data_IF_726033085291
#
_entry.id   IF_726033085291
#
_cell.length_a   1.000
_cell.length_b   1.000
_cell.length_c   1.000
_cell.angle_alpha   90.00
_cell.angle_beta   90.00
_cell.angle_gamma   90.00
#
_symmetry.space_group_name_H-M   'P 1'
#
loop_
_entity.id
_entity.type
_entity.pdbx_description
1 polymer ?
#
# COMPACT_ATOMS: atom_id res chain seq x y z
N UNK A 1 14.61 -21.16 14.97
CA UNK A 1 13.09 -20.65 15.59
C UNK A 1 12.51 -20.02 13.96
N UNK A 2 11.87 -20.65 13.46
CA UNK A 2 10.72 -20.08 12.41
C UNK A 2 10.06 -18.90 12.57
N UNK A 3 10.60 -17.81 12.38
CA UNK A 3 10.01 -16.15 12.35
C UNK A 3 9.00 -15.99 11.28
N UNK A 4 8.66 -16.64 10.20
CA UNK A 4 7.61 -16.89 9.04
C UNK A 4 6.45 -16.46 9.60
N UNK A 5 6.02 -15.09 8.99
CA UNK A 5 4.55 -14.60 9.26
C UNK A 5 3.84 -15.29 8.36
N UNK A 6 2.80 -16.29 8.91
CA UNK A 6 1.52 -17.08 8.14
C UNK A 6 0.82 -16.15 7.51
N UNK A 7 0.53 -16.15 6.18
CA UNK A 7 -0.73 -15.47 5.79
C UNK A 7 -1.78 -16.43 5.25
N UNK A 8 -2.67 -15.56 5.10
CA UNK A 8 -3.72 -16.18 4.81
C UNK A 8 -3.74 -16.43 3.54
N UNK A 9 -4.99 -17.13 2.81
CA UNK A 9 -5.08 -17.62 1.45
C UNK A 9 -5.27 -15.79 0.14
N UNK A 10 -6.07 -15.15 1.03
CA UNK A 10 -6.43 -13.78 0.70
C UNK A 10 -5.22 -12.62 0.78
N UNK A 11 -4.35 -13.10 1.68
CA UNK A 11 -3.72 -12.22 1.96
C UNK A 11 -1.80 -12.53 1.06
N UNK A 12 -1.87 -14.12 0.91
CA UNK A 12 -0.88 -14.29 -0.08
C UNK A 12 -1.38 -14.49 -1.23
N UNK A 13 -2.82 -14.10 -2.02
CA UNK A 13 -2.91 -13.39 -2.89
C UNK A 13 -2.56 -11.86 -3.44
N UNK A 14 -2.73 -11.17 -2.08
CA UNK A 14 -2.55 -9.89 -1.76
C UNK A 14 -1.20 -9.25 -2.48
N UNK A 15 -0.45 -10.32 -1.85
CA UNK A 15 0.82 -10.40 -1.46
C UNK A 15 1.27 -10.94 -2.91
N UNK A 16 0.46 -11.77 -3.62
CA UNK A 16 1.03 -12.11 -5.46
C UNK A 16 0.88 -11.24 -6.10
N UNK A 17 -0.13 -10.11 -5.95
CA UNK A 17 -0.15 -9.37 -7.03
C UNK A 17 0.40 -8.27 -7.07
N UNK A 18 0.91 -7.92 -5.52
CA UNK A 18 1.75 -6.83 -5.11
C UNK A 18 3.09 -6.69 -5.40
N UNK A 19 3.72 -7.99 -5.30
CA UNK A 19 4.85 -8.46 -5.89
C UNK A 19 5.07 -8.31 -7.24
N UNK A 20 3.73 -8.74 -8.15
CA UNK A 20 3.86 -8.44 -9.26
C UNK A 20 3.43 -6.93 -9.67
N UNK A 21 2.72 -6.38 -9.18
CA UNK A 21 2.88 -5.11 -9.13
C UNK A 21 4.03 -4.08 -9.24
N UNK A 22 4.56 -4.13 -8.55
CA UNK A 22 6.03 -3.95 -7.82
C UNK A 22 7.12 -4.15 -8.46
N UNK A 23 6.91 -5.52 -9.35
CA UNK A 23 8.40 -5.74 -9.72
C UNK A 23 8.59 -5.22 -11.45
N UNK A 24 7.08 -5.49 -11.50
CA UNK A 24 6.56 -4.35 -13.30
C UNK A 24 7.22 -2.52 -12.79
N UNK A 25 6.48 -2.10 -11.91
CA UNK A 25 6.67 -0.62 -11.46
C UNK A 25 7.93 -0.13 -10.79
N UNK A 26 8.76 -0.78 -10.31
CA UNK A 26 9.89 -0.73 -9.13
C UNK A 26 10.96 -1.16 -9.51
N UNK A 27 11.28 -1.64 -11.11
CA UNK A 27 13.06 -1.98 -11.28
C UNK A 27 13.75 -2.10 -10.31
N UNK A 28 15.02 -2.31 -10.05
CA UNK A 28 16.03 -1.71 -9.44
C UNK A 28 16.54 -0.67 -10.35
N UNK A 29 16.45 -0.66 -11.83
CA UNK A 29 17.24 0.37 -12.53
C UNK A 29 16.57 1.52 -12.47
N UNK A 30 15.31 1.58 -12.30
CA UNK A 30 14.56 2.69 -12.27
C UNK A 30 14.70 3.13 -10.46
N UNK A 31 14.86 2.62 -9.91
CA UNK A 31 15.06 2.90 -8.83
C UNK A 31 16.40 3.70 -8.38
N UNK A 32 17.25 3.24 -8.94
CA UNK A 32 18.33 4.23 -9.22
C UNK A 32 18.84 5.05 -9.22
N UNK A 33 18.04 5.03 -10.92
CA UNK A 33 17.63 6.29 -11.93
C UNK A 33 17.20 7.58 -10.80
N UNK A 34 15.89 7.46 -10.49
CA UNK A 34 15.19 8.28 -9.31
C UNK A 34 15.80 8.59 -8.01
N UNK A 35 16.69 7.49 -7.46
CA UNK A 35 17.34 8.01 -6.11
C UNK A 35 18.70 9.15 -6.99
N UNK A 36 19.15 8.88 -8.27
CA UNK A 36 20.37 9.54 -8.76
C UNK A 36 19.78 11.24 -9.01
N UNK A 37 18.70 11.34 -9.40
CA UNK A 37 18.28 12.31 -9.79
C UNK A 37 16.86 13.04 -8.78
N UNK A 38 17.28 12.67 -7.81
CA UNK A 38 16.07 12.92 -6.62
C UNK A 38 14.89 13.07 -7.02
N UNK A 39 14.34 12.36 -8.08
CA UNK A 39 12.87 12.15 -8.39
C UNK A 39 12.11 11.85 -7.16
N UNK A 40 11.02 12.63 -7.11
CA UNK A 40 9.87 12.09 -6.44
C UNK A 40 8.93 10.35 -7.28
N UNK A 41 8.18 10.14 -6.66
CA UNK A 41 7.46 9.22 -7.16
C UNK A 41 6.46 9.76 -8.46
N UNK A 42 6.42 9.38 -9.67
CA UNK A 42 5.51 9.48 -10.51
C UNK A 42 4.14 9.91 -10.16
N UNK A 43 3.53 10.80 -11.16
CA UNK A 43 2.34 10.58 -10.74
C UNK A 43 1.00 9.89 -10.98
N UNK A 44 1.98 9.12 -12.20
CA UNK A 44 0.57 7.97 -12.71
C UNK A 44 1.19 6.48 -11.86
N UNK A 45 2.35 6.82 -11.43
CA UNK A 45 2.72 5.29 -10.13
C UNK A 45 1.62 5.42 -9.26
N UNK A 46 1.38 6.83 -8.65
CA UNK A 46 0.56 7.07 -8.18
C UNK A 46 -0.86 6.72 -7.57
N UNK A 47 -1.58 7.02 -9.38
CA UNK A 47 -2.93 6.88 -9.53
C UNK A 47 -2.97 5.28 -9.53
N UNK A 48 -2.19 4.41 -9.94
CA UNK A 48 -1.82 3.19 -10.03
C UNK A 48 -2.15 2.78 -8.71
N UNK A 49 -1.69 2.72 -7.86
CA UNK A 49 -1.63 2.45 -6.47
C UNK A 49 -3.18 2.96 -5.90
N UNK A 50 -3.44 4.07 -5.82
CA UNK A 50 -4.99 4.34 -5.23
C UNK A 50 -5.92 3.72 -6.22
N UNK A 51 -5.71 3.13 -7.60
CA UNK A 51 -6.61 2.32 -8.26
C UNK A 51 -6.30 1.32 -7.84
N UNK A 52 -5.98 0.77 -7.42
CA UNK A 52 -5.55 -1.20 -6.88
C UNK A 52 -6.13 -0.97 -5.02
N UNK A 53 -6.97 0.23 -5.22
CA UNK A 53 -7.39 0.38 -3.32
C UNK A 53 -6.33 -0.08 -2.17
N UNK A 54 -4.83 0.57 -2.70
CA UNK A 54 -4.22 0.05 -1.47
C UNK A 54 -3.99 1.37 -0.30
N UNK A 55 -4.52 2.57 -1.16
CA UNK A 55 -4.58 3.16 0.20
C UNK A 55 -6.11 3.61 1.01
N UNK A 56 -7.04 2.26 0.65
CA UNK A 56 -8.63 2.26 1.33
C UNK A 56 -8.76 0.71 1.98
N UNK A 57 -7.30 -0.13 1.82
CA UNK A 57 -7.34 -1.08 2.59
C UNK A 57 -8.34 -1.32 3.27
N UNK A 58 -8.11 -0.42 4.89
CA UNK A 58 -8.20 -0.43 6.46
C UNK A 58 -9.03 0.51 6.26
N UNK A 59 -10.29 0.90 5.38
CA UNK A 59 -11.18 1.97 5.07
C UNK A 59 -12.05 1.29 5.06
N UNK A 60 -13.72 1.06 5.76
CA UNK A 60 -14.83 0.55 5.61
C UNK A 60 -15.29 0.77 4.55
N UNK A 61 -16.13 -0.28 3.85
CA UNK A 61 -16.50 -0.73 2.07
C UNK A 61 -17.54 1.32 2.65
N UNK A 62 -18.05 1.68 3.43
CA UNK A 62 -18.96 2.61 4.02
C UNK A 62 -18.79 3.82 3.11
N UNK A 63 -17.33 4.04 3.37
CA UNK A 63 -16.36 5.05 2.86
C UNK A 63 -15.64 5.28 1.88
N UNK A 64 -15.97 4.20 0.82
CA UNK A 64 -15.23 3.63 -0.25
C UNK A 64 -14.02 2.81 -0.27
N UNK A 65 -13.66 2.37 1.04
CA UNK A 65 -13.05 1.74 1.19
C UNK A 65 -12.89 -0.22 1.12
N UNK A 66 -11.93 -1.11 1.18
CA UNK A 66 -11.84 -2.57 0.93
C UNK A 66 -12.68 -2.83 2.35
N UNK A 67 -12.93 -2.96 3.43
CA UNK A 67 -12.91 -2.81 4.74
C UNK A 67 -12.34 -4.13 5.46
N UNK A 68 -11.11 -3.88 5.18
CA UNK A 68 -9.87 -4.58 5.53
C UNK A 68 -9.35 -4.57 6.69
N UNK A 69 -7.98 -5.58 7.21
CA UNK A 69 -7.73 -4.78 8.56
C UNK A 69 -6.29 -4.66 8.23
N UNK A 70 -5.20 -3.99 9.32
CA UNK A 70 -3.74 -3.36 9.34
C UNK A 70 -3.21 -5.02 8.85
N UNK A 71 -3.85 -6.03 9.08
CA UNK A 71 -2.85 -7.13 8.73
C UNK A 71 -2.84 -7.69 7.46
N UNK A 72 -3.95 -6.99 6.87
CA UNK A 72 -4.23 -7.50 4.93
C UNK A 72 -3.17 -6.13 4.08
N UNK A 73 -3.08 -5.13 4.92
CA UNK A 73 -1.85 -4.21 4.23
C UNK A 73 -0.53 -4.78 4.81
N UNK A 74 -0.06 -5.56 5.19
CA UNK A 74 1.30 -6.11 5.42
C UNK A 74 1.57 -6.74 4.34
N UNK A 75 1.12 -7.69 3.63
CA UNK A 75 1.30 -7.99 1.87
C UNK A 75 1.89 -7.04 1.31
N UNK A 76 1.35 -6.32 1.38
CA UNK A 76 1.24 -5.08 0.05
C UNK A 76 2.67 -4.34 0.29
N UNK A 77 3.04 -4.09 1.98
CA UNK A 77 3.83 -3.44 2.28
C UNK A 77 5.05 -4.22 2.05
N UNK A 78 5.31 -5.29 2.42
CA UNK A 78 6.64 -6.08 2.13
C UNK A 78 6.64 -6.39 1.06
N UNK A 79 5.81 -6.21 -0.06
CA UNK A 79 6.29 -6.60 -1.46
C UNK A 79 6.70 -5.13 -2.03
N UNK A 80 6.10 -3.84 -1.52
CA UNK A 80 6.87 -2.71 -1.76
C UNK A 80 8.52 -2.00 -1.07
N UNK A 81 8.29 -2.97 0.12
CA UNK A 81 10.15 -3.25 0.17
C UNK A 81 11.01 -4.12 -0.18
N UNK A 82 10.54 -5.33 -0.88
CA UNK A 82 11.41 -6.23 -1.47
C UNK A 82 11.50 -5.54 -2.81
N UNK A 83 10.72 -4.59 -2.91
CA UNK A 83 11.29 -4.28 -4.61
C UNK A 83 11.97 -2.57 -4.62
N UNK A 84 12.15 -2.38 -3.19
CA UNK A 84 12.19 -0.78 -2.87
C UNK A 84 11.47 0.26 -3.54
N UNK A 85 10.31 0.07 -3.24
CA UNK A 85 9.00 1.15 -3.82
C UNK A 85 9.05 2.26 -2.78
N UNK A 86 9.67 3.23 -3.08
CA UNK A 86 9.05 4.29 -1.84
C UNK A 86 8.33 5.11 -2.77
N UNK A 87 7.09 5.44 -1.38
CA UNK A 87 5.61 6.28 -2.29
C UNK A 87 4.93 6.32 -0.76
N UNK A 88 4.06 7.37 -0.10
CA UNK A 88 3.32 8.00 1.27
C UNK A 88 2.24 6.81 1.30
N UNK A 89 2.66 5.40 0.68
CA UNK A 89 1.34 4.61 0.97
C UNK A 89 1.45 4.13 2.50
N UNK A 90 2.40 3.78 3.27
CA UNK A 90 2.37 3.89 4.77
C UNK A 90 1.64 4.94 5.46
N UNK A 91 1.95 6.36 5.01
CA UNK A 91 1.57 7.57 5.74
C UNK A 91 0.46 7.89 5.38
N UNK A 92 -0.11 7.67 4.01
CA UNK A 92 -1.49 7.38 4.29
C UNK A 92 -2.89 6.87 4.49
N UNK A 93 -1.90 4.95 4.54
CA UNK A 93 -2.72 3.88 5.52
C UNK A 93 -3.00 4.29 6.84
N UNK A 94 -2.03 5.06 7.84
CA UNK A 94 -1.75 5.26 8.89
C UNK A 94 -2.90 6.39 9.26
N UNK A 95 -2.95 7.49 8.20
CA UNK A 95 -3.73 9.07 7.99
C UNK A 95 -5.34 8.49 8.01
N UNK A 96 -5.36 7.39 7.40
CA UNK A 96 -6.68 7.04 7.16
C UNK A 96 -6.92 6.22 8.35
N UNK A 97 -6.13 5.56 8.70
CA UNK A 97 -6.36 4.65 9.82
C UNK A 97 -6.60 5.52 11.36
N UNK A 98 -6.02 6.39 11.30
CA UNK A 98 -6.01 7.44 12.38
C UNK A 98 -7.97 8.13 12.25
N UNK A 99 -8.29 8.31 11.23
CA UNK A 99 -9.42 9.10 10.87
C UNK A 99 -10.50 7.73 11.56
N UNK A 100 -10.39 7.29 11.04
CA UNK A 100 -11.80 5.53 11.40
C UNK A 100 -11.74 5.51 12.95
N UNK A 101 -10.07 5.52 13.73
CA UNK A 101 -10.07 5.38 15.18
C UNK A 101 -11.30 7.02 15.81
N UNK A 102 -10.97 7.80 15.76
CA UNK A 102 -10.51 9.29 16.01
C UNK A 102 -11.18 10.32 15.21
N UNK A 103 -11.86 10.62 14.28
CA UNK A 103 -12.62 11.51 13.33
C UNK A 103 -13.77 11.19 13.45
N UNK A 104 -14.30 12.49 12.86
CA UNK A 104 -15.61 12.83 12.91
C UNK A 104 -16.30 11.95 11.53
N UNK A 105 -17.75 11.80 11.64
CA UNK A 105 -18.46 11.04 10.50
C UNK A 105 -18.56 12.38 9.12
N UNK A 106 -18.20 13.49 9.07
CA UNK A 106 -17.36 14.26 7.81
C UNK A 106 -16.27 13.98 7.88
N UNK A 107 -15.61 14.14 8.87
CA UNK A 107 -13.97 13.93 8.46
C UNK A 107 -13.79 12.21 7.67
N UNK A 108 -14.76 11.36 8.07
CA UNK A 108 -14.34 10.21 7.31
C UNK A 108 -15.02 10.15 6.48
N UNK A 109 -16.01 11.13 5.54
CA UNK A 109 -16.89 10.94 4.56
C UNK A 109 -15.72 11.84 3.27
N UNK A 110 -14.85 12.50 4.15
CA UNK A 110 -13.87 13.35 3.32
C UNK A 110 -12.88 12.73 2.53
#
# INVERSE_FOLDING_TARGET
MNSQISFTEEQSMLLDTAMDFCSKNSPINLVRSRTQEAQSLPSDLWSSIVELGWTGITVPESHGGLGLSVADLVPVVEAMGRNLMASPLVWSAISANTLQLAGSEAQKSA
#
